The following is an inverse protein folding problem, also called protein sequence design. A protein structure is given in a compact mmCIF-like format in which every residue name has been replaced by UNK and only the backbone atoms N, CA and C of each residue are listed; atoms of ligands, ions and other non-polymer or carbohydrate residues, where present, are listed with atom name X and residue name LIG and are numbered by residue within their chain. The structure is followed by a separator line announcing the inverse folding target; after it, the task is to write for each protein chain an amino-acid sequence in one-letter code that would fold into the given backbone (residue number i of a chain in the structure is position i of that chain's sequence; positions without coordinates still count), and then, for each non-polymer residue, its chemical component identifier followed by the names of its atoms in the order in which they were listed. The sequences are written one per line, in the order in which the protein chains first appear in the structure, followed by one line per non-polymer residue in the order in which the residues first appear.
data_IF_397006861251
#
_entry.id   IF_397006861251
#
_cell.length_a   1.000
_cell.length_b   1.000
_cell.length_c   1.000
_cell.angle_alpha   90.00
_cell.angle_beta   90.00
_cell.angle_gamma   90.00
#
_symmetry.space_group_name_H-M   'P 1'
#
loop_
_entity.id
_entity.type
_entity.pdbx_description
1 polymer ?
#
# COMPACT_ATOMS: atom_id res chain seq x y z
N UNK A 1 6.12 35.35 -54.31
CA UNK A 1 6.03 36.49 -53.20
C UNK A 1 4.91 35.61 -52.74
N UNK A 2 4.71 34.87 -52.21
CA UNK A 2 3.80 33.92 -50.95
C UNK A 2 3.02 34.88 -49.94
N UNK A 3 1.57 35.03 -50.23
CA UNK A 3 1.13 36.62 -49.73
C UNK A 3 1.35 35.62 -47.76
N UNK A 4 0.96 36.99 -46.91
CA UNK A 4 1.14 36.38 -45.44
C UNK A 4 -0.32 35.95 -45.00
N UNK A 5 -0.06 34.43 -44.06
CA UNK A 5 -1.40 34.35 -43.77
C UNK A 5 -2.07 35.17 -42.86
N UNK A 6 -3.49 35.60 -43.21
CA UNK A 6 -3.96 36.35 -42.13
C UNK A 6 -5.09 35.43 -41.26
N UNK A 7 -5.42 36.13 -39.90
CA UNK A 7 -6.23 35.54 -39.17
C UNK A 7 -7.26 36.69 -39.05
N UNK A 8 -8.69 36.44 -39.49
CA UNK A 8 -9.77 37.55 -39.21
C UNK A 8 -10.06 37.30 -36.98
N UNK A 9 -10.00 38.97 -36.98
CA UNK A 9 -10.37 38.81 -35.32
C UNK A 9 -11.89 38.95 -35.47
N UNK A 10 -12.49 37.92 -34.33
CA UNK A 10 -13.77 38.02 -34.37
C UNK A 10 -14.54 39.51 -33.78
N UNK A 11 -14.02 39.89 -32.92
CA UNK A 11 -14.14 41.09 -32.36
C UNK A 11 -14.56 42.32 -33.07
N UNK A 12 -13.32 42.70 -34.11
CA UNK A 12 -13.15 43.34 -34.61
C UNK A 12 -13.27 43.66 -35.83
N UNK A 13 -13.43 42.44 -36.64
CA UNK A 13 -13.75 41.94 -38.16
C UNK A 13 -12.15 42.13 -38.89
N UNK A 14 -11.48 42.75 -38.56
CA UNK A 14 -10.13 43.07 -38.91
C UNK A 14 -9.35 41.76 -39.53
N UNK A 15 -8.93 41.62 -40.25
CA UNK A 15 -7.85 40.63 -41.03
C UNK A 15 -6.67 41.37 -40.19
N UNK A 16 -5.71 40.40 -39.67
CA UNK A 16 -4.79 40.54 -39.05
C UNK A 16 -3.66 39.40 -39.36
N UNK A 17 -2.65 39.68 -39.51
CA UNK A 17 -1.35 38.34 -39.89
C UNK A 17 -0.90 37.51 -38.81
N UNK A 18 -1.46 36.03 -39.23
CA UNK A 18 -0.84 35.67 -38.61
C UNK A 18 0.02 35.12 -37.34
N UNK A 19 0.03 35.48 -36.31
CA UNK A 19 1.22 35.57 -35.25
C UNK A 19 1.24 34.67 -34.28
N UNK A 20 2.24 33.54 -33.73
CA UNK A 20 1.83 32.44 -32.55
C UNK A 20 1.60 33.02 -31.43
N UNK A 21 2.05 34.33 -31.03
CA UNK A 21 1.61 35.38 -29.56
C UNK A 21 -0.14 35.54 -29.60
N UNK A 22 -0.76 35.93 -31.11
CA UNK A 22 -1.67 36.18 -31.20
C UNK A 22 -2.82 35.42 -31.01
N UNK A 23 -2.46 33.79 -31.46
CA UNK A 23 -3.47 32.86 -31.19
C UNK A 23 -4.06 32.52 -30.47
N UNK A 24 -3.65 32.36 -28.65
CA UNK A 24 -4.27 32.33 -27.72
C UNK A 24 -5.83 33.12 -27.32
N UNK A 25 -5.20 34.62 -27.93
CA UNK A 25 -6.43 35.80 -28.12
C UNK A 25 -7.18 35.54 -29.03
N UNK A 26 -7.09 35.25 -30.64
CA UNK A 26 -7.88 34.76 -31.47
C UNK A 26 -8.61 33.56 -31.28
N UNK A 27 -8.25 33.09 -30.26
CA UNK A 27 -9.09 31.57 -29.35
C UNK A 27 -10.03 31.67 -28.85
N UNK A 28 -9.54 32.39 -28.09
CA UNK A 28 -10.22 32.70 -26.84
C UNK A 28 -11.62 33.60 -27.27
N UNK A 29 -11.27 34.31 -28.12
CA UNK A 29 -12.21 35.48 -28.58
C UNK A 29 -13.38 34.84 -29.50
N UNK A 30 -12.71 33.99 -30.53
CA UNK A 30 -13.83 33.17 -30.68
C UNK A 30 -14.66 32.11 -30.20
N UNK A 31 -14.34 31.26 -29.05
CA UNK A 31 -14.76 30.64 -28.28
C UNK A 31 -15.95 31.72 -27.23
N UNK A 32 -15.56 32.83 -26.79
CA UNK A 32 -16.49 33.87 -26.37
C UNK A 32 -17.52 33.82 -27.67
N UNK A 33 -17.22 34.02 -28.55
CA UNK A 33 -18.83 34.33 -29.35
C UNK A 33 -19.68 32.99 -29.42
N UNK A 34 -19.12 31.88 -29.85
CA UNK A 34 -19.53 30.96 -29.59
C UNK A 34 -20.35 30.53 -28.53
N UNK A 35 -19.74 30.55 -27.03
CA UNK A 35 -20.35 30.91 -25.91
C UNK A 35 -21.82 31.59 -26.20
N UNK A 36 -21.56 32.77 -26.49
CA UNK A 36 -22.78 34.01 -26.35
C UNK A 36 -23.76 33.80 -27.80
N UNK A 37 -23.35 33.04 -28.95
CA UNK A 37 -24.56 32.56 -29.72
C UNK A 37 -25.14 30.99 -29.22
N UNK A 38 -24.48 30.27 -28.42
CA UNK A 38 -24.93 29.60 -27.57
C UNK A 38 -26.10 29.43 -26.77
N UNK A 39 -25.42 30.76 -25.73
CA UNK A 39 -26.61 31.18 -24.89
C UNK A 39 -27.67 31.75 -25.55
N UNK A 40 -27.46 32.70 -26.42
CA UNK A 40 -29.08 33.24 -27.61
C UNK A 40 -29.97 32.14 -27.91
N UNK A 41 -29.05 31.38 -28.61
CA UNK A 41 -29.78 30.51 -29.58
C UNK A 41 -30.69 29.33 -27.86
N UNK A 42 -29.75 29.04 -26.87
CA UNK A 42 -30.48 28.19 -25.80
C UNK A 42 -31.73 29.45 -25.43
N UNK A 43 -31.99 30.49 -25.01
CA UNK A 43 -32.53 31.58 -24.41
C UNK A 43 -33.91 31.44 -25.53
N UNK A 44 -33.53 31.60 -26.66
CA UNK A 44 -34.58 31.09 -27.68
C UNK A 44 -35.11 29.95 -27.53
N UNK A 45 -34.77 28.95 -27.48
CA UNK A 45 -35.17 27.65 -27.41
C UNK A 45 -35.96 27.58 -26.34
N UNK A 46 -35.62 28.02 -25.16
CA UNK A 46 -36.67 28.14 -24.14
C UNK A 46 -37.61 28.92 -24.03
N UNK A 47 -37.45 30.26 -24.68
CA UNK A 47 -39.01 31.15 -24.90
C UNK A 47 -40.03 30.11 -25.82
N UNK A 48 -39.57 29.62 -26.92
CA UNK A 48 -40.21 28.75 -27.75
C UNK A 48 -40.65 27.23 -26.96
N UNK A 49 -40.65 26.80 -25.52
CA UNK A 49 -40.72 26.07 -25.05
C UNK A 49 -40.31 24.59 -26.19
N UNK A 50 -39.27 24.66 -26.43
CA UNK A 50 -38.62 23.25 -26.69
C UNK A 50 -37.74 22.85 -25.72
N UNK A 51 -37.66 21.65 -25.65
CA UNK A 51 -37.02 21.14 -24.44
C UNK A 51 -35.01 20.82 -24.64
N UNK A 52 -34.40 21.70 -23.60
CA UNK A 52 -33.21 22.07 -23.78
C UNK A 52 -32.23 21.00 -23.38
N UNK A 53 -31.42 20.30 -23.97
CA UNK A 53 -30.46 19.17 -23.45
C UNK A 53 -29.73 20.11 -22.37
N UNK A 54 -29.87 19.08 -21.30
CA UNK A 54 -28.99 19.59 -20.12
C UNK A 54 -27.87 19.44 -20.46
N UNK A 55 -26.84 20.34 -19.97
CA UNK A 55 -25.28 19.90 -20.01
C UNK A 55 -24.78 18.63 -19.04
N UNK A 56 -24.25 17.65 -19.39
CA UNK A 56 -23.99 16.52 -18.12
C UNK A 56 -22.90 17.04 -17.62
N UNK A 57 -23.39 16.70 -16.30
CA UNK A 57 -22.60 17.24 -15.15
C UNK A 57 -21.19 16.73 -15.25
N UNK A 58 -20.12 17.40 -14.43
CA UNK A 58 -18.86 16.91 -14.76
C UNK A 58 -18.30 16.09 -13.70
N UNK A 59 -18.96 14.85 -13.07
CA UNK A 59 -19.00 14.09 -12.05
C UNK A 59 -17.48 13.62 -11.56
N UNK A 60 -16.70 13.52 -12.58
CA UNK A 60 -15.37 13.05 -12.41
C UNK A 60 -14.77 13.99 -12.51
N UNK A 61 -14.63 15.67 -12.49
CA UNK A 61 -13.96 16.54 -12.37
C UNK A 61 -14.15 16.81 -10.93
N UNK A 62 -15.61 17.00 -10.61
CA UNK A 62 -15.98 17.45 -9.08
C UNK A 62 -15.23 15.89 -8.29
N UNK A 63 -15.21 14.71 -8.56
CA UNK A 63 -14.89 13.64 -7.64
C UNK A 63 -13.29 13.58 -7.45
N UNK A 64 -12.64 14.38 -8.92
CA UNK A 64 -11.13 14.38 -8.67
C UNK A 64 -10.46 15.75 -7.51
N UNK A 65 -11.49 16.79 -7.69
CA UNK A 65 -11.22 17.71 -6.75
C UNK A 65 -11.76 17.41 -5.28
N UNK A 66 -13.17 16.62 -5.04
CA UNK A 66 -13.01 16.13 -3.80
C UNK A 66 -11.87 15.36 -3.46
N UNK A 67 -11.55 14.68 -3.75
CA UNK A 67 -10.07 13.89 -3.82
C UNK A 67 -8.89 14.51 -3.23
N UNK A 68 -8.47 15.55 -4.18
CA UNK A 68 -7.46 16.00 -3.95
C UNK A 68 -8.05 17.20 -2.68
N UNK A 69 -9.19 17.42 -2.09
CA UNK A 69 -9.35 18.37 -0.81
C UNK A 69 -9.22 17.32 0.36
N UNK A 70 -9.46 15.99 -0.02
CA UNK A 70 -9.51 14.81 1.07
C UNK A 70 -8.00 14.78 1.73
N UNK A 71 -6.83 15.13 0.36
CA UNK A 71 -5.60 14.59 0.44
C UNK A 71 -4.94 16.14 1.24
N UNK A 72 -5.54 17.27 0.75
CA UNK A 72 -5.11 18.53 1.41
C UNK A 72 -5.38 18.40 3.02
N UNK A 73 -6.54 17.94 3.45
CA UNK A 73 -7.07 17.83 4.02
C UNK A 73 -6.63 17.31 5.11
N UNK A 74 -5.93 16.20 5.04
CA UNK A 74 -4.81 14.98 5.61
C UNK A 74 -3.84 15.44 5.85
N UNK A 75 -2.95 15.80 4.92
CA UNK A 75 -1.78 16.77 4.91
C UNK A 75 -1.77 17.73 6.01
N UNK A 76 -3.19 18.72 6.07
CA UNK A 76 -3.30 20.14 6.32
C UNK A 76 -2.98 19.35 8.62
N UNK A 77 -4.29 18.59 8.38
CA UNK A 77 -4.84 18.17 10.36
C UNK A 77 -3.77 16.98 11.00
N UNK A 78 -2.95 16.16 9.71
CA UNK A 78 -2.61 15.01 10.67
C UNK A 78 -1.25 15.23 10.40
N UNK A 79 -0.91 15.98 9.09
CA UNK A 79 0.65 15.40 8.37
C UNK A 79 0.83 14.60 7.44
N UNK A 80 0.03 13.81 7.30
CA UNK A 80 -0.25 12.73 6.43
C UNK A 80 -1.73 12.56 5.68
N UNK A 81 -0.98 12.95 4.12
CA UNK A 81 -1.57 12.63 3.28
C UNK A 81 -3.36 11.66 3.53
N UNK A 82 -3.07 10.52 4.07
CA UNK A 82 -3.70 9.62 4.07
C UNK A 82 -4.47 9.38 5.38
N UNK A 83 -4.47 9.99 6.20
CA UNK A 83 -4.96 10.19 7.39
C UNK A 83 -3.70 9.10 8.28
N UNK A 84 -2.82 8.62 8.01
CA UNK A 84 -2.46 7.39 8.79
C UNK A 84 -2.99 6.38 8.50
N UNK A 85 -3.74 6.33 7.15
CA UNK A 85 -3.74 4.64 6.41
C UNK A 85 -2.26 4.04 6.16
N UNK A 86 -2.29 3.19 6.81
CA UNK A 86 -1.37 2.47 5.79
C UNK A 86 -1.91 0.58 5.93
N UNK A 87 -1.93 0.61 4.62
CA UNK A 87 -2.44 -0.58 4.78
C UNK A 87 -1.45 -1.73 3.33
N UNK A 88 -1.90 -2.82 3.24
CA UNK A 88 -1.14 -3.68 2.08
C UNK A 88 -1.22 -2.82 1.13
N UNK A 89 -2.12 -2.08 0.71
CA UNK A 89 -2.39 -1.19 -0.30
C UNK A 89 -1.60 0.05 -0.87
N UNK A 90 -1.50 0.40 0.63
CA UNK A 90 -0.22 1.41 0.30
C UNK A 90 1.45 1.32 -0.05
N UNK A 91 1.68 0.20 0.38
CA UNK A 91 2.84 0.02 0.19
C UNK A 91 3.14 -0.73 -0.94
N UNK A 92 3.57 -0.06 -2.13
CA UNK A 92 4.00 -0.06 -3.10
C UNK A 92 5.45 -1.59 -3.21
N UNK A 93 5.50 -1.61 -2.09
CA UNK A 93 7.19 -2.92 -2.66
C UNK A 93 6.03 -4.29 -2.19
N UNK A 94 4.82 -4.68 -1.81
CA UNK A 94 4.68 -5.52 -1.71
C UNK A 94 3.50 -5.94 -2.79
N UNK A 95 3.68 -4.95 -4.06
CA UNK A 95 3.27 -5.31 -5.37
C UNK A 95 4.57 -6.03 -6.63
N UNK A 96 5.79 -5.68 -5.38
CA UNK A 96 7.23 -6.67 -6.49
C UNK A 96 7.34 -7.54 -5.95
N UNK A 97 7.18 -8.40 -7.00
CA UNK A 97 7.80 -10.00 -6.82
C UNK A 97 8.87 -9.76 -6.38
N UNK A 98 9.42 -9.98 -4.67
CA UNK A 98 10.46 -10.54 -4.66
C UNK A 98 11.10 -12.18 -4.73
N UNK A 99 12.63 -11.97 -5.23
CA UNK A 99 12.81 -13.23 -5.15
C UNK A 99 12.39 -14.37 -3.61
N UNK A 100 12.04 -15.06 -3.48
CA UNK A 100 11.26 -16.20 -2.79
C UNK A 100 13.00 -16.68 -2.24
N UNK A 101 13.88 -16.55 -1.08
CA UNK A 101 14.74 -17.19 -1.01
C UNK A 101 14.76 -18.20 0.21
N UNK A 102 15.41 -19.44 -0.31
CA UNK A 102 14.96 -20.31 0.74
C UNK A 102 16.31 -20.33 1.53
N UNK A 103 16.04 -20.59 3.08
CA UNK A 103 16.87 -20.36 3.95
C UNK A 103 17.01 -21.54 5.01
N UNK A 104 18.20 -21.68 5.09
CA UNK A 104 18.47 -22.78 5.98
C UNK A 104 18.56 -22.54 7.57
N UNK A 105 17.85 -22.70 8.40
CA UNK A 105 17.87 -22.46 10.30
C UNK A 105 19.40 -21.71 10.32
N UNK A 106 20.36 -22.09 10.32
CA UNK A 106 21.91 -21.79 10.36
C UNK A 106 22.16 -20.17 9.91
N UNK A 107 21.30 -20.21 8.42
CA UNK A 107 21.15 -19.01 7.64
C UNK A 107 20.46 -17.78 8.59
N UNK A 108 19.19 -18.48 8.53
CA UNK A 108 18.00 -17.36 9.32
C UNK A 108 18.70 -16.80 10.89
N UNK A 109 19.60 -17.95 11.58
CA UNK A 109 19.71 -16.92 12.76
C UNK A 109 20.82 -16.09 12.62
N UNK A 110 21.69 -15.75 11.38
CA UNK A 110 22.28 -15.04 11.14
C UNK A 110 21.35 -13.03 11.00
N UNK A 111 19.85 -13.38 10.84
CA UNK A 111 19.49 -12.06 10.86
C UNK A 111 18.45 -11.76 12.40
N UNK A 112 18.70 -12.03 13.14
CA UNK A 112 18.13 -12.13 14.64
C UNK A 112 18.46 -10.49 14.89
N UNK A 113 19.14 -9.36 13.67
CA UNK A 113 18.95 -8.23 14.40
C UNK A 113 20.10 -7.47 15.17
N UNK A 114 20.90 -8.34 15.46
CA UNK A 114 22.04 -7.81 16.61
C UNK A 114 22.91 -7.34 15.23
N UNK A 115 23.16 -7.75 14.04
CA UNK A 115 23.97 -7.03 13.10
C UNK A 115 22.91 -5.57 12.17
N UNK A 116 23.09 -4.35 12.56
CA UNK A 116 22.32 -3.02 11.80
C UNK A 116 22.35 -3.36 10.80
N UNK A 117 23.39 -3.73 9.60
CA UNK A 117 23.52 -3.90 8.40
C UNK A 117 22.67 -5.02 7.72
N UNK A 118 22.16 -5.92 8.26
CA UNK A 118 21.49 -6.60 8.00
C UNK A 118 20.02 -6.56 8.16
N UNK A 119 18.95 -7.06 7.32
CA UNK A 119 17.46 -7.03 7.58
C UNK A 119 17.10 -8.19 8.96
N UNK A 120 15.98 -7.69 10.17
CA UNK A 120 15.24 -8.39 11.10
C UNK A 120 14.41 -9.74 9.78
N UNK A 121 14.76 -10.86 10.32
CA UNK A 121 13.77 -11.75 9.77
C UNK A 121 13.40 -12.67 10.96
N UNK A 122 12.15 -13.30 11.02
CA UNK A 122 11.50 -14.31 11.42
C UNK A 122 11.06 -15.14 10.26
N UNK A 123 10.96 -16.62 11.31
CA UNK A 123 10.12 -17.18 10.34
C UNK A 123 8.34 -17.91 10.95
N UNK A 124 7.81 -18.10 10.46
CA UNK A 124 6.26 -18.24 10.76
C UNK A 124 5.65 -19.43 10.14
N UNK A 125 5.30 -21.46 10.40
CA UNK A 125 5.00 -21.86 9.70
C UNK A 125 5.73 -22.22 8.85
N UNK A 126 6.82 -21.97 8.70
CA UNK A 126 8.07 -22.22 7.73
C UNK A 126 8.69 -20.97 6.39
N UNK A 127 7.50 -19.91 6.54
CA UNK A 127 7.29 -18.83 5.52
C UNK A 127 8.24 -17.94 6.34
N UNK A 128 9.27 -17.28 5.66
CA UNK A 128 10.23 -16.11 5.79
C UNK A 128 9.70 -15.06 5.84
N UNK A 129 9.62 -13.97 7.01
CA UNK A 129 9.27 -12.54 6.91
C UNK A 129 10.60 -11.48 7.15
N UNK A 130 10.58 -10.74 6.65
CA UNK A 130 11.51 -9.16 7.10
C UNK A 130 10.19 -8.00 7.54
N UNK A 131 10.86 -8.04 8.97
CA UNK A 131 10.14 -7.74 10.45
C UNK A 131 10.98 -6.29 10.65
N UNK A 132 11.93 -6.24 9.75
CA UNK A 132 13.09 -4.27 10.14
C UNK A 132 12.23 -3.33 10.25
N UNK A 133 11.11 -3.09 9.44
CA UNK A 133 10.20 -2.43 9.63
C UNK A 133 9.70 -1.76 10.92
N UNK A 134 9.85 -3.24 11.80
CA UNK A 134 9.15 -3.64 13.16
C UNK A 134 10.21 -3.29 14.14
N UNK A 135 11.51 -2.99 13.77
CA UNK A 135 12.65 -2.90 14.65
C UNK A 135 12.00 -2.64 16.29
N UNK A 136 11.35 -1.46 16.34
CA UNK A 136 11.03 -1.54 17.90
C UNK A 136 10.72 -2.25 18.64
N UNK A 137 10.25 -3.58 18.10
CA UNK A 137 9.35 -4.83 18.54
C UNK A 137 10.30 -6.11 18.72
N UNK A 138 11.57 -5.74 16.86
CA UNK A 138 12.26 -7.35 17.13
C UNK A 138 13.59 -6.79 17.52
N UNK A 139 14.40 -5.57 17.46
CA UNK A 139 15.48 -5.19 17.54
C UNK A 139 15.99 -5.67 19.39
N UNK A 140 17.40 -6.55 19.31
CA UNK A 140 18.07 -6.97 20.23
C UNK A 140 17.46 -6.33 21.60
N UNK A 141 17.02 -7.11 22.58
CA UNK A 141 16.64 -6.45 24.02
C UNK A 141 14.85 -5.82 23.92
N UNK A 142 14.37 -5.72 22.98
CA UNK A 142 13.29 -5.59 22.70
C UNK A 142 12.41 -6.99 23.09
N UNK A 143 10.88 -6.69 23.42
CA UNK A 143 10.30 -7.57 23.98
C UNK A 143 9.65 -8.68 22.65
N UNK A 144 10.08 -8.84 21.76
CA UNK A 144 9.66 -9.60 20.20
C UNK A 144 10.98 -10.08 19.69
N UNK A 145 12.53 -9.69 20.38
CA UNK A 145 13.47 -9.96 19.52
C UNK A 145 13.69 -11.56 20.00
N UNK A 146 12.92 -12.60 20.58
CA UNK A 146 13.52 -14.28 20.71
C UNK A 146 12.82 -14.73 19.83
N UNK A 147 11.92 -14.47 18.58
CA UNK A 147 11.49 -14.76 17.93
C UNK A 147 12.21 -14.72 16.54
N UNK A 148 13.22 -13.70 16.73
CA UNK A 148 13.68 -13.52 15.25
C UNK A 148 15.18 -14.68 15.05
N UNK A 149 15.73 -14.78 13.89
CA UNK A 149 16.79 -15.69 13.06
C UNK A 149 16.33 -16.87 13.60
N UNK A 150 15.05 -17.39 13.75
CA UNK A 150 14.35 -18.62 14.09
C UNK A 150 13.22 -18.90 13.75
N UNK A 151 12.82 -20.10 13.44
CA UNK A 151 11.38 -20.70 13.26
C UNK A 151 10.89 -20.64 14.68
N UNK A 152 9.92 -20.05 15.28
CA UNK A 152 9.52 -20.43 16.45
C UNK A 152 7.40 -20.37 16.45
N UNK A 153 7.33 -20.76 15.27
CA UNK A 153 6.17 -21.53 15.18
C UNK A 153 5.10 -21.75 16.28
N UNK A 154 5.81 -22.54 17.02
CA UNK A 154 4.91 -23.35 18.19
C UNK A 154 4.79 -22.44 19.79
N UNK A 155 6.06 -20.95 19.79
CA UNK A 155 5.94 -20.26 20.58
C UNK A 155 4.60 -19.39 20.48
N UNK A 156 4.47 -19.14 19.39
CA UNK A 156 3.20 -17.98 18.66
C UNK A 156 1.65 -18.48 19.20
N UNK A 157 1.45 -19.73 19.89
CA UNK A 157 0.28 -20.23 20.16
C UNK A 157 0.22 -20.90 21.52
N UNK A 158 1.44 -21.35 21.95
CA UNK A 158 1.58 -22.03 23.19
C UNK A 158 2.30 -20.83 24.39
N UNK A 159 2.68 -19.94 24.14
CA UNK A 159 3.30 -18.90 24.59
C UNK A 159 4.35 -19.34 25.90
N UNK A 160 5.03 -20.05 25.37
CA UNK A 160 6.08 -20.41 26.02
C UNK A 160 7.23 -20.65 25.17
N UNK A 161 8.21 -19.21 25.74
CA UNK A 161 8.72 -18.53 24.71
C UNK A 161 10.50 -18.95 25.09
N UNK A 162 10.89 -20.02 26.09
CA UNK A 162 11.71 -20.28 26.62
C UNK A 162 12.47 -21.96 25.57
N UNK A 163 11.32 -22.37 25.79
CA UNK A 163 11.25 -23.75 25.81
C UNK A 163 10.82 -24.49 24.26
N UNK A 164 9.14 -23.48 23.69
CA UNK A 164 9.17 -23.82 22.50
C UNK A 164 9.47 -22.58 20.98
N UNK A 165 10.46 -22.26 20.81
CA UNK A 165 11.13 -21.78 20.06
C UNK A 165 11.77 -22.84 18.91
N UNK A 166 10.79 -23.32 18.50
CA UNK A 166 10.83 -24.40 17.14
C UNK A 166 9.73 -24.66 16.35
N UNK A 167 10.19 -24.86 15.09
CA UNK A 167 9.30 -25.37 13.95
C UNK A 167 8.33 -26.58 14.60
N UNK A 168 8.70 -27.48 15.28
CA UNK A 168 8.12 -28.49 15.15
C UNK A 168 6.34 -28.65 16.18
N UNK A 169 5.13 -29.11 14.82
CA UNK A 169 3.80 -28.52 16.11
C UNK A 169 3.11 -29.46 16.02
N UNK A 170 3.63 -31.11 16.05
CA UNK A 170 3.25 -32.27 16.92
C UNK A 170 2.73 -31.74 18.31
N UNK A 171 1.78 -32.35 18.58
CA UNK A 171 1.34 -32.15 19.80
C UNK A 171 0.69 -31.28 20.00
N UNK A 172 0.12 -29.97 19.15
CA UNK A 172 -0.35 -28.90 19.18
C UNK A 172 -1.73 -28.90 19.13
N UNK A 173 -3.12 -28.82 19.56
CA UNK A 173 -4.32 -28.77 19.80
C UNK A 173 -5.16 -28.19 18.09
N UNK A 174 -6.12 -28.77 17.74
CA UNK A 174 -6.48 -27.94 16.68
C UNK A 174 -7.39 -26.48 16.98
N UNK A 175 -7.17 -25.98 17.97
CA UNK A 175 -7.28 -24.02 18.13
C UNK A 175 -5.85 -23.95 18.00
N UNK A 176 -4.94 -24.19 18.72
CA UNK A 176 -3.48 -23.73 19.03
C UNK A 176 -2.70 -23.67 17.11
N UNK A 177 -3.38 -24.81 16.08
CA UNK A 177 -2.94 -24.55 14.80
C UNK A 177 -3.62 -23.49 14.17
N UNK A 178 -5.41 -23.05 14.68
CA UNK A 178 -5.80 -22.53 14.00
C UNK A 178 -5.32 -20.60 14.77
N UNK A 179 -4.84 -21.48 16.04
CA UNK A 179 -4.28 -19.99 16.58
C UNK A 179 -2.94 -19.23 15.91
N UNK A 180 -2.49 -20.57 15.04
CA UNK A 180 -0.78 -20.54 14.26
C UNK A 180 -1.44 -19.24 12.89
N UNK A 181 -2.70 -20.21 12.37
CA UNK A 181 -2.56 -19.47 10.77
C UNK A 181 -3.35 -18.47 11.31
N UNK A 182 -3.67 -17.88 12.06
CA UNK A 182 -4.11 -16.26 12.47
C UNK A 182 -2.91 -15.44 12.52
N UNK A 183 -2.02 -15.99 13.20
CA UNK A 183 -0.78 -15.09 13.06
C UNK A 183 0.38 -15.11 12.05
N UNK A 184 0.55 -16.30 11.09
CA UNK A 184 0.76 -16.51 9.74
C UNK A 184 -0.08 -15.76 9.00
N UNK A 185 -1.31 -15.63 8.61
CA UNK A 185 -1.88 -14.54 8.06
C UNK A 185 -1.89 -12.91 8.68
N UNK A 186 -1.65 -12.62 10.22
CA UNK A 186 -1.15 -11.17 10.64
C UNK A 186 0.07 -10.91 9.92
N UNK A 187 0.97 -11.69 9.62
CA UNK A 187 2.44 -11.40 8.68
C UNK A 187 2.24 -10.83 7.19
N UNK A 188 1.31 -12.02 7.11
CA UNK A 188 1.23 -12.06 5.46
C UNK A 188 0.67 -10.87 4.94
N UNK A 189 -0.43 -10.59 5.89
CA UNK A 189 -1.03 -9.18 5.46
C UNK A 189 -1.13 -7.82 6.18
N UNK A 190 0.16 -7.79 7.02
CA UNK A 190 0.99 -6.86 7.72
C UNK A 190 1.20 -6.04 6.46
N UNK A 191 0.87 -4.57 6.58
CA UNK A 191 1.14 -3.50 5.86
C UNK A 191 3.02 -3.14 5.47
N UNK A 192 3.51 -3.71 6.75
CA UNK A 192 5.20 -3.36 6.50
C UNK A 192 5.71 -4.30 6.75
N UNK A 193 5.46 -5.66 6.53
CA UNK A 193 6.08 -6.78 6.75
C UNK A 193 6.08 -6.93 5.49
N UNK A 194 7.51 -8.18 5.03
CA UNK A 194 7.47 -8.85 3.80
C UNK A 194 7.69 -10.30 3.34
N UNK A 195 7.15 -10.94 3.26
CA UNK A 195 7.50 -12.30 3.14
C UNK A 195 8.44 -12.07 1.96
N UNK A 196 9.73 -13.08 2.58
CA UNK A 196 10.94 -12.83 1.84
C UNK A 196 11.32 -14.04 1.35
N UNK A 197 10.69 -15.47 1.64
CA UNK A 197 11.02 -16.46 1.46
C UNK A 197 10.43 -17.67 2.19
N UNK A 198 11.32 -19.16 2.11
CA UNK A 198 10.62 -20.01 3.34
C UNK A 198 12.09 -20.63 3.38
N UNK A 199 12.00 -21.35 5.11
CA UNK A 199 13.04 -21.81 5.72
C UNK A 199 13.13 -23.56 5.46
N UNK A 200 14.08 -23.92 4.95
CA UNK A 200 14.09 -25.25 5.37
C UNK A 200 14.48 -26.28 6.63
N UNK A 201 13.72 -27.12 7.13
CA UNK A 201 13.99 -27.69 8.14
C UNK A 201 14.38 -28.59 8.11
N UNK A 202 15.41 -29.52 8.74
CA UNK A 202 15.99 -30.84 8.72
C UNK A 202 14.67 -31.58 9.31
N UNK A 203 14.60 -32.85 8.53
CA UNK A 203 12.96 -33.95 8.65
C UNK A 203 13.17 -34.26 10.12
N UNK A 204 12.16 -34.31 10.77
CA UNK A 204 11.87 -34.68 12.37
C UNK A 204 11.94 -36.04 12.53
N UNK A 205 12.88 -36.67 13.35
CA UNK A 205 13.11 -38.48 13.40
C UNK A 205 11.32 -38.58 14.29
N UNK A 206 11.53 -39.62 13.78
CA UNK A 206 10.43 -40.12 14.15
C UNK A 206 10.21 -41.00 15.59
N UNK A 207 11.28 -41.11 15.98
CA UNK A 207 11.48 -41.90 17.34
C UNK A 207 11.93 -40.29 18.26
N UNK A 208 12.20 -39.02 17.99
CA UNK A 208 12.69 -37.89 18.77
C UNK A 208 11.05 -37.37 19.51
N UNK A 209 10.93 -37.20 20.44
CA UNK A 209 10.31 -36.98 21.60
C UNK A 209 9.79 -35.99 20.89
N UNK A 210 8.06 -35.97 21.24
CA UNK A 210 7.28 -34.85 21.14
C UNK A 210 7.25 -33.59 22.29
N UNK A 211 7.60 -32.63 21.74
CA UNK A 211 7.94 -31.68 23.06
C UNK A 211 7.07 -31.23 24.15
N UNK A 212 7.28 -30.96 24.51
CA UNK A 212 5.91 -31.04 26.48
C UNK A 212 5.49 -30.14 26.00
N UNK A 213 4.25 -29.95 26.83
CA UNK A 213 2.88 -28.92 27.14
C UNK A 213 3.75 -27.60 27.63
N UNK A 214 3.17 -27.13 27.31
CA UNK A 214 3.63 -25.41 28.42
C UNK A 214 3.04 -25.59 29.52
N UNK A 215 3.64 -25.65 30.62
CA UNK A 215 3.42 -25.90 31.84
C UNK A 215 2.90 -24.37 32.39
N UNK A 216 4.24 -23.48 31.89
CA UNK A 216 4.18 -22.08 32.58
C UNK A 216 4.34 -20.76 31.89
N UNK A 217 3.26 -20.48 31.08
CA UNK A 217 3.58 -19.25 30.22
C UNK A 217 3.02 -18.48 30.84
N UNK A 218 2.72 -18.30 32.28
CA UNK A 218 1.91 -17.63 33.01
C UNK A 218 3.14 -16.65 33.48
N UNK A 219 3.80 -15.63 32.99
CA UNK A 219 4.74 -14.61 33.11
C UNK A 219 5.78 -14.43 32.21
N UNK A 220 5.75 -15.63 31.47
CA UNK A 220 7.00 -15.22 30.24
C UNK A 220 6.39 -14.06 29.34
N UNK A 221 7.79 -13.20 29.54
CA UNK A 221 7.19 -12.21 28.54
C UNK A 221 8.34 -12.26 27.44
N UNK A 222 8.00 -11.90 26.39
CA UNK A 222 8.69 -12.42 24.68
C UNK A 222 10.00 -11.48 25.18
#
# INVERSE_FOLDING_TARGET
MTEPRMDTDPSTGRKVPYKTANQPFLKHQKWKQEQEEKEKRRAEAIARGEPVPKEPFPLLGVAVLLVIVTLLTGQFLTGDVLFGYRSKWTNWRTYIPQQERVFTEAELAKFDGTNPNLPILLAVRGDVFDVTAGKSFYAPGSGYSIFTGKDASRAFVTGCFRTHLTHDLRGLTEEQLKGLDRWHAFYENHADYIRVGKVVHPPIPPDAPIPEPCEDSHGQRP
#
